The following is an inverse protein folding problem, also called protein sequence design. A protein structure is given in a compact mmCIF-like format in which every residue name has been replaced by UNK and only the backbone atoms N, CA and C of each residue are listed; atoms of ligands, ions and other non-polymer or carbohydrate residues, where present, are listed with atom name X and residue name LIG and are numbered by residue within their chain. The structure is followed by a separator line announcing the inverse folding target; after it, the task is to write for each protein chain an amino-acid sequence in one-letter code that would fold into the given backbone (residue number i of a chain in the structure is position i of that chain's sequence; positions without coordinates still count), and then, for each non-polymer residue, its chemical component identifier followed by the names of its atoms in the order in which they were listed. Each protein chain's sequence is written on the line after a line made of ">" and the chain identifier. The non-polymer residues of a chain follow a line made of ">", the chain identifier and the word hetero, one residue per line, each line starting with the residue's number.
data_IF_240576387346
#
_entry.id   IF_240576387346
#
_cell.length_a   1.000
_cell.length_b   1.000
_cell.length_c   1.000
_cell.angle_alpha   90.00
_cell.angle_beta   90.00
_cell.angle_gamma   90.00
#
_symmetry.space_group_name_H-M   'P 1'
#
loop_
_entity.id
_entity.type
_entity.pdbx_description
1 polymer ?
#
# COMPACT_ATOMS: atom_id res chain seq x y z
N UNK A 1 28.43 -11.63 -4.23
CA UNK A 1 27.11 -11.12 -4.72
C UNK A 1 25.94 -11.54 -4.14
N UNK A 2 25.55 -10.26 -3.14
CA UNK A 2 24.61 -10.30 -1.68
C UNK A 2 23.36 -9.87 -2.65
N UNK A 3 22.77 -11.23 -2.38
CA UNK A 3 21.08 -10.75 -3.44
C UNK A 3 20.10 -9.33 -2.29
N UNK A 4 20.20 -8.16 -2.56
CA UNK A 4 19.46 -7.07 -1.98
C UNK A 4 17.79 -7.59 -2.04
N UNK A 5 17.72 -7.73 -0.55
CA UNK A 5 16.63 -7.92 -0.25
C UNK A 5 15.95 -6.40 -0.23
N UNK A 6 14.98 -6.75 -1.12
CA UNK A 6 13.86 -5.47 -1.37
C UNK A 6 13.10 -5.80 -0.28
N UNK A 7 13.39 -4.84 1.18
CA UNK A 7 13.24 -4.63 2.55
C UNK A 7 12.03 -3.91 2.62
N UNK A 8 10.40 -3.95 2.28
CA UNK A 8 9.80 -3.03 2.57
C UNK A 8 9.62 -3.05 4.24
N UNK A 9 9.10 -2.17 4.80
CA UNK A 9 8.33 -1.68 6.27
C UNK A 9 6.95 -1.82 5.80
N UNK A 10 6.61 -3.05 6.39
CA UNK A 10 4.84 -2.45 6.78
C UNK A 10 4.53 -2.04 7.96
N UNK A 11 3.99 -1.32 7.92
CA UNK A 11 3.05 -0.46 8.63
C UNK A 11 1.76 -1.10 9.27
N UNK A 12 1.66 -1.45 10.39
CA UNK A 12 -0.07 -1.80 10.81
C UNK A 12 -0.47 -0.59 11.61
N UNK A 13 -2.05 -0.22 10.70
CA UNK A 13 -2.84 0.39 11.90
C UNK A 13 -3.22 -0.11 12.93
N UNK A 14 -2.29 -0.58 14.06
CA UNK A 14 -3.11 -1.04 15.02
C UNK A 14 -2.78 0.03 16.40
N UNK A 15 -4.01 0.86 16.33
CA UNK A 15 -4.50 1.68 17.42
C UNK A 15 -4.09 1.35 18.51
N UNK A 16 -2.80 1.36 19.41
CA UNK A 16 -2.33 1.04 20.28
C UNK A 16 -1.05 1.32 20.64
N UNK A 17 0.03 2.29 19.88
CA UNK A 17 0.85 2.46 19.87
C UNK A 17 1.35 4.18 20.03
N UNK A 18 -0.15 4.89 19.87
CA UNK A 18 -0.18 6.69 20.35
C UNK A 18 0.52 6.76 22.37
N UNK A 19 -0.55 5.33 22.67
CA UNK A 19 -0.10 5.65 24.81
C UNK A 19 1.45 5.37 24.70
N UNK A 20 2.39 5.20 23.93
CA UNK A 20 3.48 4.76 24.39
C UNK A 20 4.95 5.58 23.65
N UNK A 21 4.27 6.53 22.78
CA UNK A 21 5.09 7.38 22.43
C UNK A 21 5.34 8.50 23.21
N UNK A 22 4.74 8.64 24.40
CA UNK A 22 5.35 9.40 25.86
C UNK A 22 6.68 8.84 26.64
N UNK A 23 7.07 7.38 26.89
CA UNK A 23 7.72 6.91 27.42
C UNK A 23 8.82 6.06 26.75
N UNK A 24 10.13 7.18 26.26
CA UNK A 24 11.18 6.45 26.52
C UNK A 24 11.33 5.97 23.99
N UNK A 25 11.69 6.99 23.67
CA UNK A 25 11.70 6.58 22.29
C UNK A 25 13.10 5.18 21.43
N UNK A 26 13.89 5.18 22.67
CA UNK A 26 14.96 3.77 22.23
C UNK A 26 14.10 2.27 22.59
N UNK A 27 13.43 2.85 23.45
CA UNK A 27 12.77 1.26 23.56
C UNK A 27 11.39 1.02 22.41
N UNK A 28 10.74 1.94 21.85
CA UNK A 28 9.90 2.25 20.92
C UNK A 28 10.55 1.73 19.63
N UNK A 29 11.75 2.31 19.36
CA UNK A 29 12.23 1.80 17.78
C UNK A 29 13.22 0.31 17.69
N UNK A 30 13.44 -0.25 19.43
CA UNK A 30 13.76 -1.50 19.47
C UNK A 30 12.92 -2.42 18.99
N UNK A 31 11.55 -1.53 19.53
CA UNK A 31 10.40 -2.53 19.62
C UNK A 31 9.68 -2.47 18.12
N UNK A 32 9.59 -1.75 17.70
CA UNK A 32 9.27 -1.45 16.02
C UNK A 32 10.16 -2.06 15.77
N UNK A 33 11.72 -2.06 15.48
CA UNK A 33 12.80 -3.19 14.43
C UNK A 33 12.44 -4.61 14.79
N UNK A 34 12.06 -4.95 16.14
CA UNK A 34 12.07 -6.47 16.33
C UNK A 34 10.23 -6.63 15.21
N UNK A 35 9.20 -6.17 15.42
CA UNK A 35 8.09 -6.43 14.65
C UNK A 35 8.24 -6.17 13.56
N UNK A 36 8.82 -5.09 12.79
CA UNK A 36 9.26 -5.51 11.41
C UNK A 36 9.91 -6.34 11.04
N UNK A 37 11.24 -7.24 11.68
CA UNK A 37 12.04 -8.03 11.55
C UNK A 37 10.93 -9.37 11.37
N UNK A 38 10.40 -9.69 12.63
CA UNK A 38 9.49 -10.99 12.44
C UNK A 38 8.64 -10.98 11.13
N UNK A 39 7.99 -9.47 10.67
CA UNK A 39 6.93 -9.21 9.75
C UNK A 39 8.22 -9.60 8.05
N UNK A 40 8.89 -9.31 8.16
CA UNK A 40 10.16 -9.68 7.09
C UNK A 40 10.09 -11.55 7.11
N UNK A 41 10.77 -11.91 8.08
CA UNK A 41 10.89 -13.78 8.31
C UNK A 41 9.53 -14.31 7.76
N UNK A 42 8.39 -13.79 8.78
CA UNK A 42 7.04 -14.33 7.96
C UNK A 42 6.76 -14.27 6.25
N UNK A 43 7.15 -13.25 5.91
CA UNK A 43 6.84 -12.73 4.21
C UNK A 43 7.78 -13.26 3.68
N UNK A 44 9.05 -13.84 4.17
CA UNK A 44 10.18 -14.90 3.30
C UNK A 44 9.87 -16.15 3.36
N UNK A 45 9.42 -16.73 4.38
CA UNK A 45 9.06 -18.14 4.76
C UNK A 45 7.72 -18.37 3.47
N UNK A 46 6.58 -17.40 3.73
CA UNK A 46 5.29 -17.55 2.80
C UNK A 46 5.46 -17.64 1.23
N UNK A 47 6.81 -16.69 1.01
CA UNK A 47 6.69 -16.34 -0.37
C UNK A 47 7.65 -17.68 -1.01
N UNK A 48 8.63 -18.35 -0.31
CA UNK A 48 9.47 -19.35 -0.36
C UNK A 48 8.53 -20.58 -0.36
N UNK A 49 7.65 -20.68 0.88
CA UNK A 49 6.83 -22.13 0.51
C UNK A 49 5.44 -22.47 -0.59
N UNK A 50 5.18 -21.09 -0.96
CA UNK A 50 4.26 -20.24 -2.11
C UNK A 50 5.01 -20.48 -3.48
N UNK A 51 6.44 -20.66 -3.79
CA UNK A 51 7.37 -20.31 -4.83
C UNK A 51 6.89 -18.78 -5.68
N UNK A 52 6.53 -18.00 -4.97
CA UNK A 52 6.32 -16.50 -4.80
C UNK A 52 7.68 -15.60 -5.66
N UNK A 53 8.97 -16.32 -4.93
CA UNK A 53 10.58 -15.52 -5.22
C UNK A 53 10.33 -15.53 -7.02
N UNK A 54 10.02 -15.64 -7.57
CA UNK A 54 10.00 -15.47 -9.60
C UNK A 54 10.97 -14.24 -9.45
N UNK A 55 12.25 -14.23 -9.63
CA UNK A 55 13.28 -12.92 -10.38
C UNK A 55 12.39 -12.55 -11.41
N UNK A 56 11.52 -11.47 -11.32
CA UNK A 56 11.44 -10.87 -13.44
C UNK A 56 12.48 -10.00 -13.42
N UNK A 57 13.24 -10.17 -14.08
CA UNK A 57 14.21 -9.13 -14.93
C UNK A 57 13.55 -7.79 -15.01
N UNK A 58 12.29 -7.83 -14.95
CA UNK A 58 11.59 -6.47 -15.15
C UNK A 58 10.68 -6.16 -13.99
N UNK A 59 10.53 -4.98 -13.92
CA UNK A 59 9.77 -4.54 -12.58
C UNK A 59 8.02 -4.70 -13.65
N UNK A 60 7.15 -5.47 -12.84
CA UNK A 60 5.52 -5.57 -13.15
C UNK A 60 5.47 -3.55 -13.45
N UNK A 61 4.43 -3.36 -14.59
CA UNK A 61 4.47 -1.98 -14.95
C UNK A 61 3.21 -1.38 -13.65
N UNK A 62 2.18 -2.96 -13.35
CA UNK A 62 1.12 -2.67 -12.49
C UNK A 62 1.66 -2.30 -11.51
N UNK A 63 2.61 -2.72 -10.59
CA UNK A 63 3.66 -2.62 -9.51
C UNK A 63 4.12 -1.24 -9.73
N UNK A 64 5.06 -0.81 -10.62
CA UNK A 64 5.42 0.12 -10.57
C UNK A 64 4.92 1.34 -10.38
N UNK A 65 3.29 1.19 -11.29
CA UNK A 65 2.42 2.45 -11.21
C UNK A 65 1.80 2.71 -9.33
N UNK A 66 1.71 1.17 -8.52
CA UNK A 66 1.43 1.39 -7.50
C UNK A 66 2.12 2.46 -6.12
N UNK A 67 3.91 2.66 -6.77
CA UNK A 67 4.89 2.92 -5.97
C UNK A 67 5.26 4.18 -6.17
N UNK A 68 4.48 5.28 -5.23
CA UNK A 68 4.71 6.85 -5.20
C UNK A 68 6.46 7.10 -5.02
N UNK A 69 6.81 7.80 -4.99
CA UNK A 69 8.55 8.01 -4.89
C UNK A 69 8.60 9.70 -4.41
N UNK A 70 8.90 9.42 -3.16
CA UNK A 70 9.47 10.53 -2.50
C UNK A 70 10.48 11.41 -2.26
N UNK A 71 11.47 12.02 -2.48
CA UNK A 71 12.95 12.24 -3.18
C UNK A 71 14.01 13.35 -1.64
N UNK A 72 13.15 13.82 -1.12
CA UNK A 72 13.37 14.44 -0.29
C UNK A 72 14.19 13.62 0.74
N UNK A 73 12.87 13.12 1.34
CA UNK A 73 13.54 12.15 2.66
C UNK A 73 14.19 10.29 2.13
N UNK A 74 13.75 10.22 0.73
CA UNK A 74 14.07 8.87 0.09
C UNK A 74 13.58 7.54 0.46
N UNK A 75 12.13 7.79 0.33
CA UNK A 75 11.04 6.63 -0.12
C UNK A 75 10.08 6.59 -0.88
N UNK A 76 9.58 5.06 -0.71
CA UNK A 76 8.79 4.96 -1.86
C UNK A 76 7.68 4.14 -0.94
N UNK A 77 6.57 4.65 -1.78
CA UNK A 77 5.06 4.55 -0.86
C UNK A 77 4.82 3.52 -1.69
N UNK A 78 4.04 2.54 -1.02
CA UNK A 78 3.26 1.66 -1.72
C UNK A 78 1.67 2.05 -1.64
N UNK A 79 1.04 2.45 -2.50
CA UNK A 79 -0.44 2.41 -2.41
C UNK A 79 -0.78 1.21 -2.54
N UNK A 80 -2.11 0.70 -1.26
CA UNK A 80 -2.36 -0.24 -0.64
C UNK A 80 -3.92 0.46 -0.83
N UNK A 81 -4.98 -0.16 -1.24
CA UNK A 81 -6.32 1.00 -1.21
C UNK A 81 -7.15 0.26 -0.07
N UNK A 82 -7.95 1.52 0.46
CA UNK A 82 -8.40 1.55 2.01
C UNK A 82 -7.51 1.44 3.20
N UNK A 83 -6.37 1.50 3.32
CA UNK A 83 -5.18 1.60 4.61
C UNK A 83 -5.43 2.94 5.04
N UNK A 84 -6.10 4.20 4.39
CA UNK A 84 -5.74 5.13 4.27
C UNK A 84 -4.76 5.84 3.05
N UNK A 85 -4.65 5.38 2.16
CA UNK A 85 -4.00 5.93 0.83
C UNK A 85 -4.19 7.41 0.64
N UNK A 86 -5.36 8.06 0.43
CA UNK A 86 -5.53 9.23 0.33
C UNK A 86 -5.27 10.54 1.18
N UNK A 87 -4.96 9.93 2.60
CA UNK A 87 -4.30 10.61 3.44
C UNK A 87 -3.09 10.26 3.41
N UNK A 88 -1.76 9.24 3.49
CA UNK A 88 -0.73 9.17 2.68
C UNK A 88 -0.53 9.91 1.54
N UNK A 89 -0.71 10.00 0.82
CA UNK A 89 -0.59 10.92 -0.14
C UNK A 89 -0.63 12.80 -0.17
N UNK A 90 -1.36 13.07 0.84
CA UNK A 90 -1.39 14.50 1.16
C UNK A 90 -0.26 14.61 2.38
N UNK A 91 -0.21 13.56 3.14
CA UNK A 91 1.34 13.49 3.67
C UNK A 91 2.59 13.73 2.92
N UNK A 92 2.59 12.60 1.89
CA UNK A 92 3.59 13.02 1.07
C UNK A 92 3.61 14.20 0.04
N UNK A 93 2.68 14.96 -0.17
CA UNK A 93 2.25 16.18 -0.95
C UNK A 93 3.25 17.10 -0.25
N UNK A 94 2.47 17.31 1.43
CA UNK A 94 3.06 17.85 2.26
C UNK A 94 4.60 18.10 2.18
N UNK A 95 5.07 16.59 2.42
CA UNK A 95 6.66 16.82 2.66
C UNK A 95 7.26 17.17 1.69
N UNK A 96 6.97 17.33 0.72
CA UNK A 96 7.33 17.37 -0.67
C UNK A 96 7.73 18.87 -0.94
N UNK A 97 6.65 19.20 -0.30
CA UNK A 97 5.99 21.17 -0.64
C UNK A 97 6.84 22.35 0.63
N UNK A 98 6.86 21.16 1.67
CA UNK A 98 7.91 21.88 3.10
C UNK A 98 6.37 22.62 3.59
N UNK A 99 4.96 22.31 3.63
CA UNK A 99 3.74 22.79 4.13
C UNK A 99 3.89 22.73 5.70
N UNK A 100 3.65 23.26 6.64
CA UNK A 100 3.26 23.21 7.92
C UNK A 100 1.48 23.43 7.94
N UNK A 101 1.02 22.30 7.27
CA UNK A 101 -0.43 22.05 7.18
C UNK A 101 -1.27 21.09 7.70
N UNK A 102 -2.17 20.73 8.07
CA UNK A 102 -2.57 19.29 7.91
C UNK A 102 -2.97 18.64 7.08
N UNK A 103 -2.48 17.07 6.93
CA UNK A 103 -2.78 16.31 5.57
C UNK A 103 -4.49 16.22 5.20
N UNK A 104 -5.36 16.93 6.78
CA UNK A 104 -6.75 17.10 6.55
C UNK A 104 -7.33 18.20 5.71
N UNK A 105 -6.61 19.48 5.49
CA UNK A 105 -6.71 20.72 4.92
C UNK A 105 -6.45 20.48 3.16
N UNK A 106 -5.78 19.27 2.74
CA UNK A 106 -5.96 19.02 1.12
C UNK A 106 -7.09 18.26 1.23
N UNK A 107 -7.72 19.12 -0.17
CA UNK A 107 -8.82 18.67 -1.14
C UNK A 107 -8.59 16.75 -0.96
N UNK A 108 -9.83 16.21 -1.15
CA UNK A 108 -9.82 15.13 -1.64
C UNK A 108 -9.39 14.22 -3.11
N UNK A 109 -9.98 15.20 -3.56
CA UNK A 109 -9.81 15.11 -5.31
C UNK A 109 -8.57 15.84 -5.96
N UNK A 110 -8.31 16.77 -5.45
CA UNK A 110 -6.95 17.36 -5.71
C UNK A 110 -6.16 16.02 -5.33
N UNK A 111 -6.04 15.79 -4.61
CA UNK A 111 -4.47 14.44 -4.38
C UNK A 111 -4.37 13.42 -5.32
N UNK A 112 -6.16 13.08 -5.20
CA UNK A 112 -6.40 11.44 -6.33
C UNK A 112 -5.30 12.33 -7.91
N UNK A 113 -5.60 13.64 -8.54
CA UNK A 113 -6.00 14.05 -10.10
C UNK A 113 -4.23 14.59 -10.05
N UNK A 114 -3.55 15.32 -8.63
CA UNK A 114 -2.53 15.82 -9.13
C UNK A 114 -1.21 14.80 -9.70
N UNK A 115 -0.40 15.38 -10.33
CA UNK A 115 1.04 15.04 -10.86
C UNK A 115 2.09 15.33 -10.15
N UNK A 116 1.96 15.62 -9.56
CA UNK A 116 3.20 16.30 -8.39
C UNK A 116 4.00 15.15 -7.49
N UNK A 117 2.79 14.21 -7.23
CA UNK A 117 3.84 13.20 -6.60
C UNK A 117 4.01 11.89 -7.82
N UNK A 118 5.22 11.53 -8.46
CA UNK A 118 5.79 10.89 -8.73
C UNK A 118 5.51 9.42 -8.52
N UNK A 119 5.16 8.89 -10.03
CA UNK A 119 5.15 7.26 -9.44
C UNK A 119 6.42 6.79 -10.16
N UNK A 120 6.63 5.44 -9.44
CA UNK A 120 7.87 4.86 -10.01
C UNK A 120 7.74 4.27 -11.65
N UNK A 121 6.90 4.08 -11.90
CA UNK A 121 6.72 3.76 -13.31
C UNK A 121 7.14 5.03 -14.14
N UNK A 122 7.06 6.27 -13.91
CA UNK A 122 7.26 7.13 -14.88
C UNK A 122 8.88 6.86 -14.88
N UNK A 123 9.34 6.77 -14.41
CA UNK A 123 11.16 6.53 -15.05
C UNK A 123 11.45 5.50 -15.30
N UNK A 124 12.78 5.57 -16.00
CA UNK A 124 13.40 4.76 -16.76
C UNK A 124 13.45 3.25 -16.13
N UNK A 125 13.45 2.11 -16.77
CA UNK A 125 14.06 1.20 -15.65
C UNK A 125 15.49 1.19 -14.78
N UNK A 126 16.08 1.41 -15.33
CA UNK A 126 17.66 1.98 -14.45
C UNK A 126 17.64 2.57 -13.43
N UNK A 127 16.73 3.82 -13.69
CA UNK A 127 16.55 4.55 -12.38
C UNK A 127 15.56 3.76 -11.53
N UNK A 128 14.65 2.72 -11.63
CA UNK A 128 13.75 2.48 -11.36
C UNK A 128 14.45 1.57 -10.32
N UNK A 129 15.27 0.63 -10.84
CA UNK A 129 16.06 -0.27 -9.82
C UNK A 129 17.18 0.61 -9.10
N UNK A 130 17.65 1.51 -9.48
CA UNK A 130 18.21 2.71 -8.44
C UNK A 130 17.54 3.14 -7.31
N UNK A 131 16.43 3.46 -7.35
CA UNK A 131 15.40 3.94 -6.28
C UNK A 131 14.93 2.57 -5.09
N UNK A 132 14.40 1.90 -5.86
CA UNK A 132 14.44 0.15 -5.59
C UNK A 132 15.55 -0.34 -4.33
N UNK A 133 16.63 0.42 -4.92
CA UNK A 133 18.11 -0.51 -3.86
C UNK A 133 18.11 0.63 -2.50
N UNK A 134 17.64 1.56 -3.04
CA UNK A 134 18.49 3.00 -2.27
C UNK A 134 17.10 3.51 -1.71
N UNK A 135 15.88 3.48 -1.88
CA UNK A 135 15.49 4.51 -1.06
C UNK A 135 14.58 3.29 0.03
N UNK A 136 14.18 3.67 0.95
CA UNK A 136 12.98 3.02 1.92
C UNK A 136 11.66 2.51 0.97
N UNK A 137 11.39 1.27 1.29
CA UNK A 137 9.82 1.27 0.83
C UNK A 137 9.03 1.03 2.12
N UNK A 138 8.02 1.83 2.17
CA UNK A 138 6.98 1.36 3.33
C UNK A 138 5.61 1.36 2.00
N UNK A 139 4.97 0.11 3.61
CA UNK A 139 3.47 -0.14 2.70
C UNK A 139 2.08 -0.01 4.06
N UNK A 140 1.09 0.36 4.18
CA UNK A 140 0.05 0.42 5.15
C UNK A 140 -0.83 -0.97 4.65
N UNK A 141 -0.79 -1.41 5.83
CA UNK A 141 -2.14 -2.92 6.14
C UNK A 141 -2.61 -2.33 7.23
N UNK A 142 -3.76 -2.52 6.84
CA UNK A 142 -5.23 -2.74 7.29
C UNK A 142 -5.56 -4.38 8.06
N UNK A 143 -6.70 -4.51 8.86
CA UNK A 143 -7.07 -5.36 8.81
C UNK A 143 -7.93 -6.23 7.48
N UNK A 144 -7.83 -7.60 7.11
CA UNK A 144 -8.04 -7.85 5.81
C UNK A 144 -9.99 -7.66 6.31
N UNK A 145 -10.46 -8.02 6.65
CA UNK A 145 -11.96 -7.93 7.25
C UNK A 145 -12.41 -6.34 7.18
N UNK A 146 -12.10 -5.09 7.89
CA UNK A 146 -11.87 -3.88 7.68
C UNK A 146 -12.03 -2.99 6.88
N UNK A 147 -10.39 -4.07 5.59
CA UNK A 147 -10.32 -3.58 4.55
C UNK A 147 -10.99 -3.73 3.66
N UNK A 148 -12.03 -4.77 4.16
CA UNK A 148 -12.85 -5.41 2.46
C UNK A 148 -14.76 -4.44 3.06
N UNK A 149 -15.18 -3.75 4.07
CA UNK A 149 -16.18 -3.65 4.79
C UNK A 149 -15.91 -2.17 4.25
N UNK A 150 -14.51 -1.41 4.05
CA UNK A 150 -14.13 -0.13 3.93
C UNK A 150 -14.28 -0.05 2.52
N UNK A 151 -13.77 -0.45 1.32
CA UNK A 151 -14.08 -1.10 -0.04
C UNK A 151 -15.79 -1.00 -0.23
N UNK A 152 -16.27 -1.58 0.67
CA UNK A 152 -17.79 -2.24 0.62
C UNK A 152 -18.61 -1.02 0.36
N UNK A 153 -18.65 -0.43 1.58
CA UNK A 153 -19.16 1.03 2.00
C UNK A 153 -18.55 2.04 0.60
N UNK A 154 -17.67 2.69 0.82
CA UNK A 154 -17.06 3.28 -0.05
C UNK A 154 -17.40 3.33 -1.77
N UNK A 155 -17.32 2.31 -2.23
CA UNK A 155 -17.78 1.59 -3.58
C UNK A 155 -19.24 0.96 -4.44
N UNK A 156 -19.56 0.61 -3.14
CA UNK A 156 -20.90 -0.19 -3.47
C UNK A 156 -22.11 0.34 -2.94
N UNK A 157 -22.22 0.76 -1.83
CA UNK A 157 -23.28 2.13 -0.96
C UNK A 157 -23.31 3.33 -1.93
N UNK A 158 -22.12 3.88 -2.69
CA UNK A 158 -22.89 5.36 -3.12
C UNK A 158 -22.74 4.80 -4.54
N UNK A 159 -23.78 5.81 -4.83
CA UNK A 159 -24.39 5.44 -6.55
C UNK A 159 -23.54 5.95 -7.25
N UNK A 160 -22.42 5.45 -7.40
CA UNK A 160 -21.64 6.14 -8.63
C UNK A 160 -21.65 4.66 -10.04
N UNK A 161 -22.36 4.81 -11.54
CA UNK A 161 -22.75 3.92 -12.07
C UNK A 161 -21.80 2.96 -12.36
N UNK A 162 -20.52 3.29 -12.52
CA UNK A 162 -19.37 2.16 -12.52
C UNK A 162 -19.63 0.94 -11.56
N UNK A 163 -19.59 1.25 -10.41
CA UNK A 163 -19.76 0.45 -9.50
C UNK A 163 -20.88 -0.28 -9.12
N UNK A 164 -21.96 0.71 -8.99
CA UNK A 164 -23.59 0.12 -9.05
C UNK A 164 -23.93 -1.05 -10.36
N UNK A 165 -23.31 -1.12 -11.07
CA UNK A 165 -23.79 -1.36 -12.80
C UNK A 165 -22.76 -2.41 -12.79
N UNK A 166 -21.56 -1.95 -13.36
CA UNK A 166 -20.63 -3.46 -14.02
C UNK A 166 -20.03 -4.37 -12.61
N UNK A 167 -19.71 -3.33 -11.87
CA UNK A 167 -18.62 -4.12 -10.72
C UNK A 167 -19.72 -4.99 -10.57
N UNK A 168 -21.07 -4.55 -9.40
CA UNK A 168 -22.07 -5.38 -9.26
C UNK A 168 -22.65 -6.45 -9.41
N UNK A 169 -22.70 -6.18 -11.50
CA UNK A 169 -22.99 -7.35 -12.21
C UNK A 169 -22.12 -8.33 -12.34
N UNK A 170 -20.28 -7.90 -12.38
CA UNK A 170 -19.77 -8.61 -12.66
C UNK A 170 -19.68 -10.24 -11.19
N UNK A 171 -19.94 -9.53 -9.90
CA UNK A 171 -20.07 -10.24 -8.60
C UNK A 171 -21.19 -10.56 -8.57
N UNK A 172 -22.66 -10.21 -9.36
CA UNK A 172 -23.61 -11.14 -9.43
C UNK A 172 -23.80 -12.39 -10.34
N UNK A 173 -22.69 -12.50 -11.52
CA UNK A 173 -22.27 -13.47 -12.69
C UNK A 173 -21.62 -14.12 -11.83
N UNK A 174 -20.48 -14.14 -10.93
CA UNK A 174 -19.53 -14.44 -10.41
C UNK A 174 -20.14 -15.78 -8.89
N UNK A 175 -21.20 -15.61 -8.26
CA UNK A 175 -22.12 -15.74 -7.01
C UNK A 175 -23.03 -16.61 -7.91
N UNK A 176 -23.82 -16.07 -9.28
CA UNK A 176 -24.97 -17.06 -9.78
C UNK A 176 -24.17 -18.45 -10.59
N UNK A 177 -22.85 -18.11 -11.29
CA UNK A 177 -22.24 -19.43 -11.64
C UNK A 177 -21.51 -20.07 -10.30
N UNK A 178 -21.07 -19.79 -9.37
CA UNK A 178 -21.22 -20.54 -8.22
C UNK A 178 -22.33 -21.48 -7.69
N UNK A 179 -23.13 -20.49 -7.72
CA UNK A 179 -24.60 -21.20 -6.69
C UNK A 179 -24.53 -21.87 -7.91
N UNK A 180 -24.81 -22.24 -9.16
CA UNK A 180 -25.20 -22.78 -10.28
C UNK A 180 -24.21 -24.21 -9.88
N UNK A 181 -23.24 -23.96 -9.53
CA UNK A 181 -22.33 -25.27 -9.38
C UNK A 181 -22.79 -25.99 -8.13
N UNK A 182 -23.17 -25.14 -7.17
CA UNK A 182 -23.74 -26.27 -5.78
C UNK A 182 -24.71 -26.21 -5.53
N UNK A 183 -25.65 -26.20 -6.86
CA UNK A 183 -27.31 -26.90 -6.81
C UNK A 183 -26.87 -27.79 -7.97
N UNK A 184 -25.68 -28.54 -8.44
CA UNK A 184 -25.37 -29.33 -9.85
C UNK A 184 -24.67 -30.10 -8.77
N UNK A 185 -24.77 -30.47 -7.88
CA UNK A 185 -24.17 -31.69 -6.82
C UNK A 185 -24.99 -31.94 -5.68
#
# INVERSE_FOLDING_TARGET
>A
MQGDRLSATIVTKKETYISLFHANGLNFFLYWLAIQNDRKSTLASVCLKNNFLKLRSKLDSHVANQLFVEHKHKFIYCEVPKVGCSNWKRTIFLLQADLNAEASEIEHDHIHQTSLIKKLGTYPPAIQKEFLNNYTKVMFTRHPLERLVSAYRDKLLHSEPFYSITVANEIRAIMELRWSWVNLR
#
